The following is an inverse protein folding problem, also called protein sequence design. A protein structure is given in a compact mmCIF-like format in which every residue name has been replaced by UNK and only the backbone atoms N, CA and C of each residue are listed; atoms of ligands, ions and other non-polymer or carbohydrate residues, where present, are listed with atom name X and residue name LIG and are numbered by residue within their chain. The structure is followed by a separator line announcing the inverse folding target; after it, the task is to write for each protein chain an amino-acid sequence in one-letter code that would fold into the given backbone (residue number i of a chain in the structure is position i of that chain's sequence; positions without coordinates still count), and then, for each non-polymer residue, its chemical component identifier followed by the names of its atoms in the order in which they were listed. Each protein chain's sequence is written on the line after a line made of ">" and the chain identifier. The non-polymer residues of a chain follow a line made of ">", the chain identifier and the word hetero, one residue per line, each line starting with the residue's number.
data_IF_265285803646
#
_entry.id   IF_265285803646
#
_cell.length_a   1.000
_cell.length_b   1.000
_cell.length_c   1.000
_cell.angle_alpha   90.00
_cell.angle_beta   90.00
_cell.angle_gamma   90.00
#
_symmetry.space_group_name_H-M   'P 1'
#
loop_
_entity.id
_entity.type
_entity.pdbx_description
1 polymer ?
#
# COMPACT_ATOMS: atom_id res chain seq x y z
N UNK A 1 -11.33 -5.26 -13.74
CA UNK A 1 -10.10 -4.72 -13.96
C UNK A 1 -9.46 -4.63 -14.99
N UNK A 2 -8.90 -5.99 -15.72
CA UNK A 2 -8.15 -5.89 -17.21
C UNK A 2 -8.51 -4.90 -17.93
N UNK A 3 -9.88 -5.25 -18.36
CA UNK A 3 -10.41 -4.20 -19.47
C UNK A 3 -10.24 -2.95 -19.25
N UNK A 4 -10.55 -2.06 -18.35
CA UNK A 4 -9.50 -0.61 -18.02
C UNK A 4 -8.46 -0.48 -18.34
N UNK A 5 -7.47 -1.37 -17.86
CA UNK A 5 -5.97 -1.00 -18.20
C UNK A 5 -5.67 -1.12 -19.98
N UNK A 6 -6.34 -2.55 -20.39
CA UNK A 6 -6.22 -2.11 -21.45
C UNK A 6 -7.02 -0.69 -22.59
N UNK A 7 -7.95 -0.49 -22.07
CA UNK A 7 -8.12 0.79 -22.49
C UNK A 7 -7.43 1.65 -22.57
N UNK A 8 -6.58 1.99 -21.58
CA UNK A 8 -5.98 2.92 -21.08
C UNK A 8 -4.31 2.70 -22.07
N UNK A 9 -4.02 1.50 -21.96
CA UNK A 9 -2.94 1.32 -23.24
C UNK A 9 -2.87 1.69 -24.54
N UNK A 10 -4.12 1.48 -24.70
CA UNK A 10 -4.73 1.99 -26.17
C UNK A 10 -4.65 3.35 -26.28
N UNK A 11 -4.64 3.83 -25.34
CA UNK A 11 -5.03 5.62 -25.24
C UNK A 11 -3.70 6.02 -25.11
N UNK A 12 -2.79 5.82 -24.92
CA UNK A 12 -1.24 6.37 -24.47
C UNK A 12 -1.09 5.88 -26.28
N UNK A 13 -1.26 4.44 -26.72
CA UNK A 13 -0.34 4.50 -28.29
C UNK A 13 -1.08 5.91 -29.14
N UNK A 14 -2.25 6.35 -28.85
CA UNK A 14 -2.83 6.94 -29.28
C UNK A 14 -2.46 8.42 -29.37
N UNK A 15 -2.19 8.78 -28.07
CA UNK A 15 -1.41 9.70 -27.86
C UNK A 15 -0.22 10.04 -28.06
N UNK A 16 0.86 8.65 -28.43
CA UNK A 16 1.74 9.03 -28.62
C UNK A 16 1.93 9.15 -30.43
N UNK A 17 1.16 8.31 -30.91
CA UNK A 17 0.48 8.91 -32.76
C UNK A 17 0.86 10.43 -32.65
N UNK A 18 0.04 11.26 -31.92
CA UNK A 18 -0.33 12.43 -32.07
C UNK A 18 0.52 13.05 -31.75
N UNK A 19 1.43 12.92 -30.81
CA UNK A 19 2.83 13.55 -30.40
C UNK A 19 3.62 13.49 -31.25
N UNK A 20 3.88 12.22 -31.68
CA UNK A 20 4.69 12.35 -33.16
C UNK A 20 4.61 13.27 -33.81
N UNK A 21 3.33 13.10 -34.69
CA UNK A 21 2.90 13.88 -35.58
C UNK A 21 3.18 15.86 -35.74
N UNK A 22 2.86 16.48 -34.10
CA UNK A 22 3.16 17.49 -33.90
C UNK A 22 4.81 17.63 -34.08
N UNK A 23 5.35 16.71 -33.26
CA UNK A 23 6.90 16.96 -32.73
C UNK A 23 7.44 16.86 -34.60
N UNK A 24 6.43 16.05 -35.37
CA UNK A 24 7.82 15.89 -36.36
C UNK A 24 7.78 17.86 -37.23
N UNK A 25 6.55 18.10 -37.23
CA UNK A 25 5.92 19.51 -37.60
C UNK A 25 6.54 20.87 -36.85
N UNK A 26 7.01 20.55 -35.57
CA UNK A 26 7.55 21.38 -34.68
C UNK A 26 9.23 21.06 -35.56
N UNK A 27 10.07 19.92 -35.88
CA UNK A 27 11.62 20.31 -35.76
C UNK A 27 11.39 20.42 -37.19
N UNK A 28 10.41 20.40 -38.56
CA UNK A 28 10.65 20.43 -40.11
C UNK A 28 10.67 22.16 -39.92
N UNK A 29 9.91 22.57 -39.33
CA UNK A 29 10.03 24.31 -39.09
C UNK A 29 11.02 24.78 -38.39
N UNK A 30 11.44 24.41 -37.41
CA UNK A 30 12.57 24.98 -36.75
C UNK A 30 13.74 24.97 -37.77
N UNK A 31 13.96 23.87 -38.57
CA UNK A 31 14.99 23.55 -39.27
C UNK A 31 14.71 24.32 -40.60
N UNK A 32 13.45 24.83 -41.06
CA UNK A 32 13.48 25.60 -42.23
C UNK A 32 13.62 27.23 -41.94
N UNK A 33 13.41 27.10 -40.38
CA UNK A 33 14.00 28.82 -39.55
C UNK A 33 15.04 29.02 -39.85
N UNK A 34 15.38 27.94 -39.24
CA UNK A 34 17.62 27.58 -39.17
C UNK A 34 18.09 28.35 -40.36
N UNK A 35 17.64 27.25 -41.36
CA UNK A 35 18.17 27.34 -42.60
C UNK A 35 18.28 28.82 -43.41
N UNK A 36 16.51 29.36 -43.04
CA UNK A 36 16.63 30.38 -43.76
C UNK A 36 17.07 32.20 -43.25
N UNK A 37 17.97 31.67 -42.76
CA UNK A 37 18.47 33.40 -41.39
C UNK A 37 17.05 33.83 -40.82
N UNK A 38 16.79 32.83 -40.02
CA UNK A 38 16.02 33.04 -38.99
C UNK A 38 14.58 33.81 -39.54
N UNK A 39 14.39 33.61 -40.76
CA UNK A 39 12.82 33.92 -41.13
C UNK A 39 11.50 33.22 -40.51
N UNK A 40 11.20 33.83 -40.03
CA UNK A 40 9.90 33.32 -39.26
C UNK A 40 8.58 33.06 -40.13
N UNK A 41 9.02 32.19 -40.70
CA UNK A 41 7.78 31.62 -41.76
C UNK A 41 7.23 30.15 -40.83
N UNK A 42 6.06 29.86 -40.80
CA UNK A 42 5.65 28.49 -40.17
C UNK A 42 4.62 27.39 -41.45
N UNK A 43 5.05 26.76 -41.63
CA UNK A 43 4.24 25.84 -42.25
C UNK A 43 3.21 24.90 -41.49
N UNK A 44 2.14 25.02 -41.83
CA UNK A 44 0.57 24.37 -40.72
C UNK A 44 0.74 22.75 -41.71
N UNK A 45 0.98 22.58 -42.62
CA UNK A 45 1.08 21.58 -43.43
C UNK A 45 1.82 20.37 -42.88
N UNK A 46 0.70 19.24 -41.73
CA UNK A 46 1.64 18.37 -41.08
C UNK A 46 2.52 17.15 -42.30
N UNK A 47 0.95 16.60 -43.24
CA UNK A 47 1.60 15.82 -43.90
C UNK A 47 2.70 16.19 -45.03
N UNK A 48 3.00 17.73 -45.64
CA UNK A 48 4.08 17.66 -46.01
C UNK A 48 5.64 17.81 -45.50
N UNK A 49 5.13 18.28 -43.82
CA UNK A 49 6.51 17.98 -42.92
C UNK A 49 6.56 16.67 -42.92
N UNK A 50 6.00 15.91 -42.83
CA UNK A 50 5.67 13.94 -42.08
C UNK A 50 6.69 13.86 -43.70
N UNK A 51 6.73 13.89 -44.97
CA UNK A 51 7.03 13.59 -46.45
C UNK A 51 8.70 13.76 -46.45
N UNK A 52 8.96 14.91 -45.74
CA UNK A 52 10.26 15.45 -45.71
C UNK A 52 11.47 15.06 -44.65
N UNK A 53 10.55 14.48 -43.83
CA UNK A 53 11.49 13.35 -42.96
C UNK A 53 12.37 12.42 -43.65
N UNK A 54 12.73 12.92 -43.94
CA UNK A 54 14.03 11.64 -45.05
C UNK A 54 15.79 12.04 -44.29
N UNK A 55 15.79 12.92 -43.89
CA UNK A 55 16.84 13.41 -43.32
C UNK A 55 17.32 13.19 -41.66
N UNK A 56 18.13 12.15 -41.60
CA UNK A 56 18.50 11.31 -40.45
C UNK A 56 18.51 11.87 -39.27
N UNK A 57 18.94 13.29 -39.16
CA UNK A 57 18.93 14.78 -38.24
C UNK A 57 17.77 14.63 -37.77
N UNK A 58 16.89 15.14 -38.77
CA UNK A 58 15.84 15.13 -37.95
C UNK A 58 14.89 14.51 -37.93
N UNK A 59 14.50 13.16 -38.13
CA UNK A 59 14.27 11.72 -37.58
C UNK A 59 14.68 11.58 -36.18
N UNK A 60 16.00 11.69 -36.02
CA UNK A 60 16.77 11.80 -34.87
C UNK A 60 15.96 13.07 -33.77
N UNK A 61 15.85 14.23 -34.07
CA UNK A 61 15.14 15.40 -33.18
C UNK A 61 13.77 14.99 -33.15
N UNK A 62 12.88 14.37 -34.00
CA UNK A 62 11.51 14.10 -33.74
C UNK A 62 11.18 12.86 -32.57
N UNK A 63 12.18 11.95 -32.61
CA UNK A 63 12.05 10.94 -31.66
C UNK A 63 12.29 11.61 -30.20
N UNK A 64 13.73 12.27 -30.48
CA UNK A 64 14.01 13.09 -29.33
C UNK A 64 12.98 13.65 -28.30
N UNK A 65 12.65 14.64 -29.09
CA UNK A 65 11.26 15.84 -29.05
C UNK A 65 10.41 15.09 -28.24
N UNK A 66 9.22 14.15 -28.90
CA UNK A 66 8.56 12.81 -28.94
C UNK A 66 8.49 12.09 -27.55
N UNK A 67 9.61 11.86 -27.15
CA UNK A 67 10.31 10.72 -26.07
C UNK A 67 10.13 11.79 -24.86
N UNK A 68 10.60 13.18 -24.97
CA UNK A 68 10.47 14.14 -24.16
C UNK A 68 9.11 14.30 -23.56
N UNK A 69 8.26 14.67 -24.40
CA UNK A 69 7.00 14.78 -24.46
C UNK A 69 6.05 13.99 -23.40
N UNK A 70 6.16 13.06 -24.20
CA UNK A 70 5.34 11.38 -23.59
C UNK A 70 6.08 11.23 -22.16
N UNK A 71 7.24 11.03 -21.70
CA UNK A 71 7.70 11.26 -20.47
C UNK A 71 7.51 12.53 -19.32
N UNK A 72 6.63 13.49 -20.13
CA UNK A 72 6.55 14.56 -19.05
C UNK A 72 4.82 14.49 -19.15
N UNK A 73 3.98 13.45 -20.03
CA UNK A 73 2.96 12.78 -19.99
C UNK A 73 2.31 12.14 -18.54
N UNK A 74 3.37 10.93 -18.93
CA UNK A 74 3.72 9.92 -18.05
C UNK A 74 3.92 10.73 -16.23
N UNK A 75 4.86 11.56 -16.06
CA UNK A 75 5.01 12.07 -15.25
C UNK A 75 3.75 12.78 -14.23
N UNK A 76 2.85 13.87 -15.33
CA UNK A 76 1.58 14.06 -14.93
C UNK A 76 0.55 13.37 -14.66
N UNK A 77 0.06 11.85 -15.30
CA UNK A 77 -0.74 10.75 -14.81
C UNK A 77 -1.01 10.85 -13.40
N UNK A 78 -1.54 11.21 -12.99
CA UNK A 78 -2.10 11.22 -11.59
C UNK A 78 -1.73 9.28 -10.85
N UNK A 79 -2.25 8.71 -11.61
CA UNK A 79 -2.25 6.98 -11.34
C UNK A 79 -0.41 6.55 -11.48
N UNK A 80 -0.05 6.79 -12.45
CA UNK A 80 1.53 6.61 -11.89
C UNK A 80 2.00 7.32 -11.07
N UNK A 81 1.56 8.54 -10.84
CA UNK A 81 2.13 9.20 -9.18
C UNK A 81 1.75 8.23 -8.42
N UNK A 82 0.56 7.86 -8.00
CA UNK A 82 0.05 7.27 -7.24
C UNK A 82 0.64 5.95 -6.86
N UNK A 83 0.65 5.30 -8.01
CA UNK A 83 1.47 3.78 -7.91
C UNK A 83 2.89 4.11 -7.52
N UNK A 84 3.89 4.67 -7.83
CA UNK A 84 4.98 5.73 -7.54
C UNK A 84 4.96 5.72 -6.00
N UNK A 85 4.32 6.54 -5.71
CA UNK A 85 3.83 6.72 -4.16
C UNK A 85 3.72 5.46 -3.04
N UNK A 86 2.47 4.53 -4.16
CA UNK A 86 2.65 3.29 -3.38
C UNK A 86 3.44 2.37 -2.80
N UNK A 87 4.61 2.81 -3.65
CA UNK A 87 6.08 1.66 -3.12
C UNK A 87 6.25 2.81 -1.80
N UNK A 88 6.25 3.38 -1.62
CA UNK A 88 6.56 4.60 -1.02
C UNK A 88 5.75 4.31 0.37
N UNK A 89 5.04 3.79 1.33
CA UNK A 89 5.02 3.79 2.31
C UNK A 89 3.35 3.61 2.62
N UNK A 90 2.33 3.31 1.46
CA UNK A 90 1.13 3.31 2.01
C UNK A 90 0.38 2.24 2.81
N UNK A 91 -0.59 2.74 3.66
CA UNK A 91 -1.90 1.08 3.49
C UNK A 91 -2.12 0.88 2.93
N UNK A 92 -1.94 -1.03 2.78
CA UNK A 92 -2.81 -1.64 1.50
C UNK A 92 -4.35 -0.93 1.29
N UNK A 93 -4.47 -0.90 0.23
CA UNK A 93 -6.02 -0.33 -0.34
C UNK A 93 -7.57 -1.57 0.53
N UNK A 94 -7.73 -0.75 0.59
CA UNK A 94 -9.44 -1.44 0.79
C UNK A 94 -9.29 -1.76 -0.09
N UNK A 95 -10.59 -2.49 -0.30
CA UNK A 95 -11.74 -2.55 -1.54
C UNK A 95 -12.35 -1.62 -2.10
N UNK A 96 -12.61 -0.46 -1.71
CA UNK A 96 -13.19 0.97 -2.13
C UNK A 96 -12.07 1.96 -2.80
N UNK A 97 -10.85 1.34 -2.84
CA UNK A 97 -9.83 2.49 -2.78
C UNK A 97 -9.46 3.84 -2.00
N UNK A 98 -9.71 3.64 -1.05
CA UNK A 98 -9.91 4.93 0.62
C UNK A 98 -8.73 4.16 1.12
N UNK A 99 -7.70 4.98 1.26
CA UNK A 99 -6.51 5.04 2.03
C UNK A 99 -7.03 5.42 3.69
N UNK A 100 -6.50 5.17 4.19
CA UNK A 100 -6.62 5.68 6.13
C UNK A 100 -8.16 6.02 6.06
N UNK A 101 -9.13 5.24 5.57
CA UNK A 101 -10.68 5.32 6.13
C UNK A 101 -10.73 4.92 7.01
N UNK A 102 -11.82 5.31 8.25
CA UNK A 102 -11.86 5.03 9.85
C UNK A 102 -12.98 3.80 9.15
N UNK A 103 -12.53 2.78 8.95
CA UNK A 103 -13.78 1.68 8.88
C UNK A 103 -13.67 0.78 9.86
N UNK A 104 -14.72 -0.59 9.92
CA UNK A 104 -14.60 -1.65 10.54
C UNK A 104 -13.51 -2.24 10.34
N UNK A 105 -13.13 -3.13 11.32
CA UNK A 105 -12.32 -4.08 10.96
C UNK A 105 -12.90 -5.39 10.32
N UNK A 106 -12.31 -6.16 9.27
CA UNK A 106 -12.92 -7.82 8.55
C UNK A 106 -12.53 -8.72 9.32
N UNK A 107 -13.61 -9.51 10.15
CA UNK A 107 -13.59 -10.97 10.39
C UNK A 107 -11.45 -11.43 10.06
N UNK A 108 -11.21 -11.36 8.57
CA UNK A 108 -10.15 -11.68 8.20
C UNK A 108 -8.81 -11.13 9.00
N UNK A 109 -8.86 -9.32 9.41
CA UNK A 109 -7.82 -8.69 9.88
C UNK A 109 -8.06 -9.04 11.42
N UNK A 110 -9.28 -8.82 12.49
CA UNK A 110 -9.36 -9.41 13.50
C UNK A 110 -8.70 -10.60 13.91
N UNK A 111 -8.88 -11.49 12.93
CA UNK A 111 -8.05 -12.88 13.19
C UNK A 111 -6.15 -12.84 12.91
N UNK A 112 -6.05 -11.79 12.40
CA UNK A 112 -4.31 -11.27 11.90
C UNK A 112 -3.96 -10.95 12.64
N UNK A 113 -4.81 -9.82 13.40
CA UNK A 113 -4.03 -8.80 14.32
C UNK A 113 -4.01 -9.14 15.71
N UNK A 114 -4.70 -9.55 16.19
CA UNK A 114 -5.33 -10.08 17.43
C UNK A 114 -5.08 -11.59 17.72
N UNK A 115 -4.54 -11.77 19.09
CA UNK A 115 -4.41 -12.86 19.66
C UNK A 115 -5.23 -13.85 20.12
N UNK A 116 -5.08 -15.27 19.89
CA UNK A 116 -6.70 -15.84 20.30
C UNK A 116 -6.18 -16.80 21.39
N UNK A 117 -7.59 -16.40 22.27
CA UNK A 117 -7.66 -17.54 23.20
C UNK A 117 -8.89 -18.59 23.13
N UNK A 118 -8.49 -19.70 23.04
CA UNK A 118 -9.71 -20.68 23.08
C UNK A 118 -9.77 -21.13 24.86
N UNK A 119 -11.30 -20.85 24.81
CA UNK A 119 -11.69 -21.36 26.41
C UNK A 119 -10.95 -23.00 27.03
N UNK A 120 -10.51 -22.47 27.93
CA UNK A 120 -9.44 -23.75 28.83
C UNK A 120 -7.92 -24.23 28.40
N UNK A 121 -7.71 -23.05 27.78
CA UNK A 121 -6.18 -23.40 26.85
C UNK A 121 -5.15 -22.72 27.90
N UNK A 122 -4.63 -23.17 27.78
CA UNK A 122 -3.13 -22.12 28.86
C UNK A 122 -2.96 -20.85 28.10
N UNK A 123 -2.64 -19.90 29.01
CA UNK A 123 -1.93 -18.77 28.04
C UNK A 123 -0.71 -18.19 28.50
N UNK A 124 0.22 -17.70 27.70
CA UNK A 124 1.19 -17.55 27.71
C UNK A 124 1.49 -15.71 28.13
N UNK A 125 0.12 -15.15 27.95
CA UNK A 125 0.23 -14.20 28.19
C UNK A 125 -0.89 -12.88 28.11
N UNK A 126 -1.43 -11.38 29.04
CA UNK A 126 -2.53 -11.29 29.22
C UNK A 126 -2.80 -10.46 28.04
N UNK A 127 -3.97 -9.87 28.37
CA UNK A 127 -4.67 -8.63 27.33
C UNK A 127 -6.04 -8.06 27.25
N UNK A 128 -6.38 -7.35 26.58
CA UNK A 128 -7.26 -6.87 26.94
C UNK A 128 -8.38 -7.34 25.31
N UNK A 129 -9.75 -8.31 26.16
CA UNK A 129 -10.45 -8.53 24.94
C UNK A 129 -11.30 -7.41 23.90
N UNK A 130 -11.06 -7.94 22.69
CA UNK A 130 -11.48 -7.09 21.99
C UNK A 130 -12.86 -7.41 21.31
N UNK A 131 -12.89 -9.11 21.14
CA UNK A 131 -13.88 -9.30 20.50
C UNK A 131 -13.99 -11.21 20.67
N UNK A 132 -15.54 -11.34 20.89
CA UNK A 132 -15.66 -12.85 20.77
C UNK A 132 -16.36 -13.35 19.58
N UNK A 133 -15.72 -14.14 18.67
CA UNK A 133 -16.10 -14.79 17.83
C UNK A 133 -15.88 -16.32 17.44
N UNK A 134 -16.52 -17.44 16.61
CA UNK A 134 -16.62 -18.33 16.69
C UNK A 134 -15.72 -19.39 17.87
N UNK A 135 -16.80 -19.08 19.11
CA UNK A 135 -16.12 -19.32 20.44
C UNK A 135 -14.64 -19.19 20.93
N UNK A 136 -14.28 -18.26 20.10
CA UNK A 136 -12.80 -17.78 20.81
C UNK A 136 -12.39 -16.41 20.72
N UNK A 137 -11.97 -15.78 22.08
CA UNK A 137 -11.55 -14.74 22.44
C UNK A 137 -10.71 -13.79 21.84
N UNK A 138 -10.93 -13.23 20.87
CA UNK A 138 -9.58 -11.90 20.61
C UNK A 138 -9.08 -11.65 20.93
N UNK A 139 -7.60 -10.93 21.69
CA UNK A 139 -7.23 -9.98 22.53
C UNK A 139 -6.18 -9.53 22.14
N UNK A 140 -6.11 -7.90 22.51
CA UNK A 140 -4.41 -7.41 22.22
C UNK A 140 -3.80 -7.47 23.44
N UNK A 141 -2.38 -7.71 23.52
CA UNK A 141 -1.91 -8.08 24.48
C UNK A 141 -0.27 -7.01 24.04
N UNK A 142 -0.71 -6.14 24.23
CA UNK A 142 0.39 -4.36 24.40
C UNK A 142 0.34 -3.96 25.27
N UNK A 143 1.49 -2.94 25.59
CA UNK A 143 1.19 -1.96 26.75
C UNK A 143 0.73 -0.75 26.45
N UNK A 144 0.06 -0.74 25.42
CA UNK A 144 -0.99 0.64 24.90
C UNK A 144 -1.92 0.77 25.82
N UNK A 145 -2.40 1.79 26.34
CA UNK A 145 -3.62 2.12 27.15
C UNK A 145 -4.60 2.26 26.49
N UNK A 146 -5.99 1.51 27.07
CA UNK A 146 -7.06 1.12 26.56
C UNK A 146 -8.13 2.08 27.07
N UNK A 147 -8.97 2.33 26.31
CA UNK A 147 -10.66 3.36 26.54
C UNK A 147 -11.64 2.72 26.28
N UNK A 148 -12.57 2.36 26.92
CA UNK A 148 -13.43 1.73 26.80
C UNK A 148 -14.61 2.23 27.28
N UNK A 149 -14.90 2.60 25.81
CA UNK A 149 -16.50 4.00 26.19
C UNK A 149 -17.92 3.16 26.39
N UNK A 150 -19.00 3.54 27.39
CA UNK A 150 -20.41 3.02 27.08
C UNK A 150 -21.33 3.58 28.36
N UNK A 151 -22.44 3.53 28.20
CA UNK A 151 -23.47 3.91 28.91
C UNK A 151 -23.65 2.96 30.06
N UNK A 152 -24.14 3.12 31.07
CA UNK A 152 -24.55 1.77 32.22
C UNK A 152 -25.40 0.74 32.15
N UNK A 153 -24.96 -0.16 32.21
CA UNK A 153 -25.78 -1.97 31.36
C UNK A 153 -25.38 -1.96 29.84
N UNK A 154 -24.36 -1.14 29.57
CA UNK A 154 -24.19 -1.26 28.20
C UNK A 154 -23.15 -2.96 28.25
N UNK A 155 -22.70 -3.55 29.44
CA UNK A 155 -22.06 -4.51 29.31
C UNK A 155 -20.63 -4.62 29.53
N UNK A 156 -19.90 -3.53 29.33
CA UNK A 156 -18.73 -3.38 29.38
C UNK A 156 -17.98 -3.79 30.84
N UNK A 157 -18.58 -4.37 31.77
CA UNK A 157 -18.13 -5.50 32.89
C UNK A 157 -17.89 -6.74 32.48
N UNK A 158 -19.03 -6.98 31.69
CA UNK A 158 -19.21 -8.15 31.19
C UNK A 158 -18.80 -8.76 29.85
N UNK A 159 -18.37 -8.22 29.02
CA UNK A 159 -17.80 -8.22 28.03
C UNK A 159 -16.01 -8.31 27.69
N UNK A 160 -15.79 -7.30 28.25
CA UNK A 160 -14.08 -6.63 28.25
C UNK A 160 -13.76 -6.79 29.83
N UNK A 161 -14.00 -6.27 31.23
CA UNK A 161 -14.35 -6.31 32.52
C UNK A 161 -13.30 -7.82 32.94
N UNK A 162 -14.38 -8.59 33.19
CA UNK A 162 -14.43 -9.96 33.54
C UNK A 162 -13.40 -10.70 32.86
N UNK A 163 -13.52 -10.60 31.55
CA UNK A 163 -12.47 -11.72 30.44
C UNK A 163 -11.13 -11.31 30.80
N UNK A 164 -10.86 -9.87 31.06
CA UNK A 164 -9.55 -9.88 30.96
C UNK A 164 -9.06 -9.77 32.48
N UNK A 165 -9.87 -10.07 33.54
CA UNK A 165 -9.57 -10.66 34.43
C UNK A 165 -9.23 -12.16 34.65
N UNK A 166 -9.80 -12.90 33.49
CA UNK A 166 -9.63 -14.17 34.02
C UNK A 166 -8.52 -14.41 32.70
N UNK A 167 -8.06 -13.64 32.02
CA UNK A 167 -6.93 -13.93 31.00
C UNK A 167 -6.02 -13.58 31.43
N UNK A 168 -5.97 -12.38 32.54
CA UNK A 168 -4.67 -12.31 33.75
C UNK A 168 -4.34 -13.37 34.48
N UNK A 169 -5.37 -13.51 34.64
CA UNK A 169 -5.01 -14.64 36.21
C UNK A 169 -4.77 -16.31 35.54
N UNK A 170 -5.10 -16.71 34.26
CA UNK A 170 -5.03 -17.87 33.74
C UNK A 170 -3.37 -17.76 33.14
N UNK A 171 -2.66 -16.17 32.68
CA UNK A 171 -1.77 -16.15 32.28
C UNK A 171 -0.33 -15.94 33.47
N UNK A 172 -1.15 -15.77 34.27
CA UNK A 172 -0.27 -15.62 35.58
C UNK A 172 0.34 -17.02 36.69
N UNK A 173 -0.85 -18.20 36.41
CA UNK A 173 -0.83 -19.44 36.83
C UNK A 173 0.07 -19.80 36.00
N UNK A 174 0.51 -20.31 34.73
CA UNK A 174 1.21 -20.40 33.86
C UNK A 174 2.88 -19.95 34.11
N UNK A 175 3.28 -18.74 34.52
CA UNK A 175 4.31 -18.23 35.01
C UNK A 175 4.72 -18.90 35.87
N UNK A 176 3.92 -18.48 37.14
CA UNK A 176 3.90 -19.14 38.47
C UNK A 176 4.83 -20.95 38.02
N UNK A 177 4.05 -21.82 37.60
CA UNK A 177 4.44 -22.67 36.46
C UNK A 177 5.55 -23.11 35.95
N UNK A 178 5.99 -22.35 35.26
CA UNK A 178 7.51 -22.25 34.46
C UNK A 178 8.20 -21.75 35.38
N UNK A 179 7.76 -20.80 36.62
CA UNK A 179 8.87 -20.56 37.18
C UNK A 179 9.55 -21.53 38.62
N UNK A 180 8.55 -22.56 39.01
CA UNK A 180 8.95 -23.92 39.63
C UNK A 180 9.28 -24.79 38.85
N UNK A 181 9.21 -25.11 38.03
CA UNK A 181 9.79 -25.88 37.18
C UNK A 181 11.66 -25.90 36.75
N UNK A 182 11.67 -24.35 36.32
CA UNK A 182 13.14 -24.10 35.99
C UNK A 182 13.15 -23.57 37.47
N UNK A 183 13.09 -23.71 38.75
CA UNK A 183 13.75 -23.54 39.94
C UNK A 183 14.46 -25.19 40.38
N UNK A 184 13.37 -25.83 39.94
CA UNK A 184 13.47 -27.08 40.29
C UNK A 184 14.76 -27.77 39.34
N UNK A 185 14.39 -27.50 38.24
CA UNK A 185 15.91 -28.29 37.01
C UNK A 185 17.15 -27.04 37.58
N UNK A 186 17.10 -26.26 38.10
CA UNK A 186 18.12 -25.81 38.35
C UNK A 186 19.05 -26.32 39.85
N UNK A 187 17.96 -26.55 40.43
CA UNK A 187 18.21 -27.46 41.98
C UNK A 187 18.92 -28.53 41.21
N UNK A 188 18.03 -29.36 40.42
CA UNK A 188 18.65 -30.99 40.18
C UNK A 188 19.94 -31.02 39.72
N UNK A 189 20.33 -29.82 38.62
CA UNK A 189 21.62 -30.17 37.75
C UNK A 189 23.03 -29.26 38.64
N UNK A 190 22.39 -29.13 39.72
CA UNK A 190 23.59 -28.79 41.19
C UNK A 190 23.69 -29.60 41.56
N UNK A 191 22.66 -30.64 41.56
CA UNK A 191 22.85 -31.94 42.50
C UNK A 191 23.72 -32.96 41.22
N UNK A 192 24.01 -32.97 40.32
CA UNK A 192 24.65 -34.05 39.39
C UNK A 192 26.10 -33.82 39.04
N UNK A 193 26.45 -31.92 38.91
CA UNK A 193 27.91 -31.42 39.32
C UNK A 193 28.68 -31.59 40.79
N UNK A 194 28.41 -32.37 41.76
CA UNK A 194 29.17 -32.75 43.07
C UNK A 194 28.84 -34.31 43.51
#
# INVERSE_FOLDING_TARGET
>A
MEVLFVKKIINYIIIYIFDFIISANICYNLTYIIKNNIKLEWNLNEFYSFIELKDISLLFGTILLSTIIILFILKYDKELKLKLQKLKKMPKEDSSYEYGSSRWATKKEIKKEFKIWNIGSKLSSGGIPVTFMDGKYYYYDSFDHTLIIGSTGSGKTICNILPMVFILDLCSKVKVGIRKNFIKNVRNKKRQDV
#
